data_IF_988978976136
#
_entry.id   IF_988978976136
#
_cell.length_a   1.000
_cell.length_b   1.000
_cell.length_c   1.000
_cell.angle_alpha   90.00
_cell.angle_beta   90.00
_cell.angle_gamma   90.00
#
_symmetry.space_group_name_H-M   'P 1'
#
loop_
_entity.id
_entity.type
_entity.pdbx_description
1 polymer ?
#
# COMPACT_ATOMS: atom_id res chain seq x y z
N UNK A 1 15.60 0.27 -10.83
CA UNK A 1 16.56 0.51 -11.46
C UNK A 1 17.21 -0.48 -10.51
N UNK A 2 17.84 -1.58 -10.82
CA UNK A 2 18.60 -2.79 -10.22
C UNK A 2 19.69 -1.88 -9.60
N UNK A 3 19.94 -1.61 -8.36
CA UNK A 3 21.32 -1.07 -8.07
C UNK A 3 22.44 -1.84 -7.79
N UNK A 4 23.42 -1.74 -9.03
CA UNK A 4 24.12 -2.43 -9.39
C UNK A 4 25.15 -3.26 -7.80
N UNK A 5 24.84 -4.60 -7.25
CA UNK A 5 26.14 -5.10 -5.84
C UNK A 5 27.31 -4.74 -6.18
N UNK A 6 27.45 -4.19 -4.85
CA UNK A 6 28.96 -3.73 -5.14
C UNK A 6 29.66 -4.58 -3.91
N UNK A 7 30.92 -4.43 -3.71
CA UNK A 7 32.06 -5.29 -2.65
C UNK A 7 32.63 -3.69 -1.77
N UNK A 8 32.28 -4.26 -0.68
CA UNK A 8 33.11 -3.32 0.12
C UNK A 8 34.58 -3.85 0.68
N UNK A 9 35.71 -3.49 0.35
CA UNK A 9 36.38 -4.42 0.79
C UNK A 9 37.44 -3.63 1.81
N UNK A 10 37.92 -4.38 2.41
CA UNK A 10 38.29 -3.58 4.20
C UNK A 10 39.62 -3.87 4.30
N UNK A 11 40.71 -3.32 4.13
CA UNK A 11 42.10 -3.72 3.95
C UNK A 11 43.15 -2.00 4.49
N UNK A 12 43.62 -2.32 5.17
CA UNK A 12 44.45 -1.19 6.07
C UNK A 12 45.86 -1.33 5.43
N UNK A 13 46.22 -2.25 4.18
CA UNK A 13 47.40 -1.51 3.51
C UNK A 13 46.73 -0.92 2.25
N UNK A 14 47.71 0.15 1.44
CA UNK A 14 46.73 0.45 0.75
C UNK A 14 46.79 0.11 -0.73
N UNK A 15 48.44 -0.57 -1.11
CA UNK A 15 48.62 -1.20 -2.30
C UNK A 15 47.42 -2.13 -2.50
N UNK A 16 47.70 -3.40 -1.09
CA UNK A 16 47.02 -4.43 -1.48
C UNK A 16 45.22 -3.79 -1.75
N UNK A 17 44.62 -2.98 -1.07
CA UNK A 17 43.06 -2.49 -1.38
C UNK A 17 43.16 -2.08 -3.00
N UNK A 18 44.48 -1.46 -3.12
CA UNK A 18 43.99 -0.56 -4.60
C UNK A 18 44.27 -1.97 -5.82
N UNK A 19 44.66 -2.92 -5.39
CA UNK A 19 45.22 -3.98 -6.28
C UNK A 19 43.62 -4.97 -6.46
N UNK A 20 43.39 -5.12 -5.20
CA UNK A 20 42.31 -5.89 -5.18
C UNK A 20 41.03 -4.60 -6.06
N UNK A 21 40.61 -4.08 -5.56
CA UNK A 21 39.92 -2.55 -6.61
C UNK A 21 39.96 -2.75 -7.92
N UNK A 22 41.07 -2.70 -8.39
CA UNK A 22 41.60 -2.63 -9.59
C UNK A 22 41.06 -3.68 -10.47
N UNK A 23 41.42 -5.42 -9.62
CA UNK A 23 41.45 -6.70 -9.96
C UNK A 23 39.38 -6.72 -10.47
N UNK A 24 38.40 -6.31 -9.29
CA UNK A 24 37.60 -6.04 -9.11
C UNK A 24 36.78 -5.30 -10.32
N UNK A 25 37.13 -4.28 -10.67
CA UNK A 25 36.82 -2.77 -11.43
C UNK A 25 37.02 -3.49 -13.12
N UNK A 26 38.21 -4.03 -13.29
CA UNK A 26 38.49 -4.82 -14.63
C UNK A 26 37.57 -5.70 -15.27
N UNK A 27 37.26 -6.32 -13.94
CA UNK A 27 35.77 -7.38 -14.46
C UNK A 27 34.48 -6.90 -14.48
N UNK A 28 34.15 -5.52 -14.12
CA UNK A 28 33.07 -4.49 -14.49
C UNK A 28 32.38 -4.74 -13.08
N UNK A 29 32.95 -4.63 -11.86
CA UNK A 29 32.59 -5.46 -10.50
C UNK A 29 33.33 -4.07 -9.85
N UNK A 30 31.32 -2.91 -9.20
CA UNK A 30 31.93 -2.72 -8.36
C UNK A 30 32.48 -2.43 -6.96
N UNK A 31 33.77 -2.08 -6.80
CA UNK A 31 34.18 -1.76 -4.92
C UNK A 31 34.93 -0.88 -4.71
N UNK A 32 34.47 -0.68 -3.43
CA UNK A 32 34.85 0.29 -2.21
C UNK A 32 35.53 -0.01 -1.35
N UNK A 33 36.38 0.48 -1.57
CA UNK A 33 37.77 0.30 -0.23
C UNK A 33 37.52 0.94 1.08
N UNK A 34 38.29 0.23 2.14
CA UNK A 34 37.89 1.00 3.55
C UNK A 34 38.68 0.87 4.50
N UNK A 35 39.77 1.72 5.13
CA UNK A 35 41.16 1.08 5.80
C UNK A 35 40.67 0.61 6.79
N UNK A 36 39.62 0.31 7.76
CA UNK A 36 39.27 0.13 9.08
C UNK A 36 37.67 -0.45 9.05
N UNK A 37 37.49 -1.59 9.77
CA UNK A 37 36.37 -2.00 10.54
C UNK A 37 35.36 -1.53 10.84
N UNK A 38 35.73 -0.23 11.74
CA UNK A 38 35.16 0.98 11.96
C UNK A 38 34.60 1.82 10.60
N UNK A 39 35.15 2.03 9.76
CA UNK A 39 34.57 2.76 8.45
C UNK A 39 33.43 1.90 7.67
N UNK A 40 33.89 0.81 7.58
CA UNK A 40 33.10 -0.59 6.98
C UNK A 40 31.49 -0.62 7.94
N UNK A 41 31.41 -0.03 8.98
CA UNK A 41 30.20 -1.03 9.80
C UNK A 41 29.31 0.21 9.62
N UNK A 42 30.00 1.80 9.59
CA UNK A 42 28.78 2.98 9.28
C UNK A 42 27.78 2.98 8.00
N UNK A 43 28.59 2.15 7.14
CA UNK A 43 27.96 1.71 5.81
C UNK A 43 27.09 0.37 5.67
N UNK A 44 27.01 -0.46 6.79
CA UNK A 44 26.62 -1.63 6.97
C UNK A 44 24.58 -1.55 7.92
N UNK A 45 24.17 -2.09 6.91
CA UNK A 45 22.62 -2.52 7.38
C UNK A 45 21.95 -3.66 7.20
N UNK A 46 21.22 -4.21 7.27
CA UNK A 46 20.20 -5.50 7.35
C UNK A 46 20.09 -6.05 5.60
N UNK A 47 20.33 -4.64 5.00
CA UNK A 47 19.60 -5.09 3.22
C UNK A 47 20.97 -4.02 2.58
N UNK A 48 22.33 -4.31 2.88
CA UNK A 48 23.06 -3.98 2.29
C UNK A 48 23.27 -4.70 0.76
N UNK A 49 23.69 -3.86 -0.32
CA UNK A 49 23.21 -4.16 -1.62
C UNK A 49 24.69 -4.85 -1.99
N UNK A 50 24.95 -5.20 -1.21
CA UNK A 50 26.94 -6.04 -2.09
C UNK A 50 27.25 -7.26 -0.92
N UNK A 51 28.25 -7.38 -0.55
CA UNK A 51 29.51 -8.36 0.13
C UNK A 51 30.24 -7.73 0.30
N UNK A 52 31.12 -8.30 1.61
CA UNK A 52 32.20 -7.91 2.31
C UNK A 52 33.42 -8.90 1.92
N UNK A 53 34.66 -8.03 1.69
CA UNK A 53 35.93 -8.26 1.77
C UNK A 53 37.09 -7.69 2.43
N UNK A 54 37.13 -8.57 3.39
CA UNK A 54 37.77 -7.95 4.76
C UNK A 54 39.03 -8.89 5.39
N UNK A 55 40.76 -7.98 5.25
CA UNK A 55 41.36 -8.89 6.10
C UNK A 55 41.14 -9.31 7.66
N UNK A 56 41.89 -9.81 7.65
CA UNK A 56 41.57 -10.87 9.27
C UNK A 56 42.14 -9.48 10.21
N UNK A 57 43.55 -9.93 9.54
CA UNK A 57 44.57 -8.53 10.22
C UNK A 57 44.39 -6.86 10.25
N UNK A 58 43.25 -6.46 10.72
CA UNK A 58 42.91 -5.10 10.37
C UNK A 58 43.18 -4.50 12.26
N UNK A 59 43.84 -3.10 11.91
CA UNK A 59 44.02 -2.39 13.28
C UNK A 59 42.75 -1.89 13.89
N UNK A 60 43.04 -1.97 15.18
CA UNK A 60 41.68 -2.37 16.11
C UNK A 60 40.51 -3.30 16.80
N UNK A 61 39.82 -3.51 15.56
CA UNK A 61 38.67 -4.74 15.31
C UNK A 61 39.09 -5.28 14.74
N UNK A 62 39.51 -6.70 14.73
CA UNK A 62 40.22 -7.89 13.75
C UNK A 62 38.77 -7.97 12.82
N UNK A 63 39.31 -8.18 11.51
CA UNK A 63 38.57 -9.08 10.73
C UNK A 63 37.48 -10.56 11.06
N UNK A 64 37.76 -10.97 12.21
CA UNK A 64 37.05 -12.10 13.17
C UNK A 64 35.82 -10.96 13.42
N UNK A 65 36.47 -10.16 14.40
CA UNK A 65 35.54 -9.35 15.27
C UNK A 65 34.54 -9.11 14.72
N UNK A 66 34.75 -8.29 13.60
CA UNK A 66 33.82 -7.73 13.02
C UNK A 66 33.16 -8.59 11.56
N UNK A 67 33.37 -9.28 11.51
CA UNK A 67 32.50 -10.93 10.81
C UNK A 67 31.62 -10.71 11.57
N UNK A 68 31.67 -11.41 12.89
CA UNK A 68 30.33 -11.53 14.05
C UNK A 68 29.44 -10.26 13.94
N UNK A 69 30.03 -9.49 14.44
CA UNK A 69 28.89 -8.38 14.32
C UNK A 69 28.31 -8.45 13.25
N UNK A 70 28.78 -8.35 12.17
CA UNK A 70 28.60 -8.37 10.52
C UNK A 70 27.36 -8.81 10.49
N UNK A 71 27.29 -10.70 10.65
CA UNK A 71 26.48 -11.61 10.75
C UNK A 71 25.18 -11.66 12.08
N UNK A 72 25.54 -10.82 12.77
CA UNK A 72 24.62 -10.52 13.94
C UNK A 72 23.27 -9.62 13.44
N UNK A 73 24.29 -8.59 12.66
CA UNK A 73 22.60 -7.81 12.18
C UNK A 73 22.47 -8.34 10.51
N UNK A 74 22.89 -9.09 9.73
CA UNK A 74 22.69 -9.74 8.82
C UNK A 74 23.17 -11.07 8.35
N UNK A 75 22.77 -11.96 8.93
CA UNK A 75 23.25 -14.03 8.54
C UNK A 75 23.62 -13.90 7.26
N UNK A 76 22.68 -13.44 6.11
CA UNK A 76 23.25 -13.71 4.86
C UNK A 76 23.58 -12.91 4.36
N UNK A 77 24.34 -12.19 4.81
CA UNK A 77 25.45 -11.31 4.10
C UNK A 77 26.79 -11.64 4.29
N UNK A 78 27.27 -12.40 2.59
CA UNK A 78 27.99 -13.00 2.78
C UNK A 78 29.52 -12.29 3.12
N UNK A 79 30.35 -12.42 3.86
CA UNK A 79 31.74 -12.00 4.21
C UNK A 79 32.75 -12.76 3.89
N UNK A 80 33.71 -12.68 2.76
CA UNK A 80 34.73 -13.37 2.59
C UNK A 80 36.34 -12.59 2.86
N UNK A 81 36.79 -13.43 3.86
CA UNK A 81 38.11 -13.54 5.09
C UNK A 81 39.61 -12.94 3.98
N UNK A 82 40.46 -12.50 3.86
CA UNK A 82 41.97 -12.18 3.39
C UNK A 82 42.47 -12.96 4.54
N UNK A 83 43.56 -13.50 4.11
CA UNK A 83 44.40 -14.18 5.36
C UNK A 83 45.70 -14.40 4.96
N UNK A 84 46.80 -14.08 5.71
CA UNK A 84 48.17 -14.15 5.64
C UNK A 84 48.49 -15.60 5.59
N UNK A 85 49.90 -15.40 5.39
CA UNK A 85 50.53 -17.09 5.55
C UNK A 85 50.40 -17.77 6.95
N UNK A 86 50.32 -19.26 7.16
CA UNK A 86 50.50 -19.48 8.35
C UNK A 86 48.93 -19.83 8.97
N UNK A 87 47.75 -19.46 8.73
CA UNK A 87 46.80 -19.50 9.30
C UNK A 87 45.64 -20.44 9.33
N UNK A 88 46.04 -21.75 8.87
CA UNK A 88 44.92 -22.83 8.43
C UNK A 88 43.61 -22.86 9.77
N UNK A 89 44.31 -23.05 11.05
CA UNK A 89 43.49 -22.98 12.04
C UNK A 89 42.18 -21.83 11.86
N UNK A 90 42.45 -20.35 12.04
CA UNK A 90 41.66 -19.11 11.96
C UNK A 90 41.33 -19.23 10.57
N UNK A 91 41.56 -19.91 9.60
CA UNK A 91 40.29 -19.75 8.41
C UNK A 91 39.64 -21.17 8.32
N UNK A 92 39.62 -22.15 9.53
CA UNK A 92 38.76 -23.13 9.73
C UNK A 92 37.80 -22.57 10.73
N UNK A 93 37.92 -21.80 11.61
CA UNK A 93 37.48 -20.92 12.62
C UNK A 93 36.52 -19.84 11.88
N UNK A 94 37.23 -19.22 10.67
CA UNK A 94 36.30 -18.28 10.23
C UNK A 94 35.35 -18.70 9.61
N UNK A 95 35.29 -19.95 8.65
CA UNK A 95 34.10 -20.94 8.49
C UNK A 95 33.06 -20.97 9.29
N UNK A 96 34.00 -22.00 10.33
CA UNK A 96 32.78 -22.17 11.69
C UNK A 96 32.05 -20.99 12.19
N UNK A 97 32.25 -19.81 11.95
CA UNK A 97 31.85 -18.66 12.56
C UNK A 97 30.74 -17.88 11.65
N UNK A 98 30.54 -18.78 10.02
CA UNK A 98 29.42 -18.33 9.27
C UNK A 98 30.52 -17.30 8.07
N UNK A 99 31.56 -17.19 8.11
CA UNK A 99 32.08 -16.58 6.97
C UNK A 99 32.15 -17.55 5.81
N UNK A 100 31.42 -16.35 4.58
CA UNK A 100 31.21 -17.15 3.49
C UNK A 100 32.48 -18.17 2.42
N UNK A 101 33.84 -17.60 2.61
CA UNK A 101 35.11 -18.08 2.06
C UNK A 101 36.11 -17.35 2.61
N UNK A 102 36.93 -18.25 2.24
CA UNK A 102 38.43 -17.74 3.10
C UNK A 102 39.52 -17.15 1.71
N UNK A 103 40.34 -16.03 1.18
CA UNK A 103 41.42 -15.95 0.47
C UNK A 103 42.44 -15.89 1.38
N UNK A 104 44.00 -16.91 1.15
CA UNK A 104 45.40 -17.18 1.61
C UNK A 104 46.05 -15.87 0.44
N UNK A 105 46.18 -14.78 1.31
CA UNK A 105 47.82 -14.27 1.03
C UNK A 105 48.68 -15.08 0.37
N UNK A 106 49.93 -14.84 -0.49
CA UNK A 106 49.29 -14.17 -1.75
C UNK A 106 48.91 -14.81 -2.80
N UNK A 107 47.44 -14.65 -3.22
CA UNK A 107 46.77 -15.19 -4.23
C UNK A 107 46.71 -14.15 -5.49
N UNK A 108 46.53 -15.01 -6.86
CA UNK A 108 46.19 -14.60 -7.86
C UNK A 108 44.65 -13.71 -8.14
N UNK A 109 44.73 -12.57 -9.04
CA UNK A 109 43.79 -11.82 -9.19
C UNK A 109 42.17 -12.24 -9.49
N UNK A 110 42.53 -13.45 -10.22
CA UNK A 110 41.73 -13.98 -10.45
C UNK A 110 40.67 -14.73 -10.11
N UNK A 111 41.30 -15.16 -9.14
CA UNK A 111 40.88 -16.22 -7.59
C UNK A 111 39.62 -15.20 -7.21
N UNK A 112 40.27 -14.22 -6.47
CA UNK A 112 39.82 -12.93 -5.85
C UNK A 112 38.56 -12.77 -6.41
N UNK A 113 38.48 -12.65 -7.81
CA UNK A 113 37.15 -12.13 -8.99
C UNK A 113 36.22 -13.68 -8.63
N UNK A 114 36.58 -14.70 -9.08
CA UNK A 114 35.73 -15.82 -9.09
C UNK A 114 35.08 -16.28 -7.81
N UNK A 115 35.87 -16.02 -6.42
CA UNK A 115 35.25 -15.85 -5.44
C UNK A 115 33.79 -14.60 -5.10
N UNK A 116 34.06 -13.69 -4.99
CA UNK A 116 33.39 -12.25 -5.43
C UNK A 116 32.17 -12.53 -6.01
N UNK A 117 32.44 -12.87 -7.41
CA UNK A 117 31.33 -13.35 -8.18
C UNK A 117 30.26 -14.27 -7.59
N UNK A 118 30.87 -15.71 -7.01
CA UNK A 118 29.66 -16.48 -6.26
C UNK A 118 29.29 -15.72 -5.20
N UNK A 119 29.95 -15.02 -4.42
CA UNK A 119 29.49 -14.31 -3.24
C UNK A 119 28.03 -13.42 -3.63
N UNK A 120 28.59 -12.30 -4.56
CA UNK A 120 27.80 -11.66 -5.03
C UNK A 120 26.49 -12.25 -5.66
N UNK A 121 26.20 -13.63 -6.30
CA UNK A 121 25.37 -14.05 -6.94
C UNK A 121 24.52 -14.76 -5.12
N UNK A 122 25.47 -15.28 -4.73
CA UNK A 122 24.38 -15.40 -3.24
C UNK A 122 23.67 -14.33 -2.97
N UNK A 123 24.29 -13.38 -2.94
CA UNK A 123 23.76 -12.26 -1.99
C UNK A 123 22.60 -11.23 -3.24
N UNK A 124 22.81 -11.46 -4.52
CA UNK A 124 21.18 -10.75 -5.08
C UNK A 124 20.13 -12.17 -4.78
N UNK A 125 20.26 -13.40 -4.86
CA UNK A 125 19.59 -14.51 -4.35
C UNK A 125 18.61 -14.10 -3.22
N UNK A 126 19.33 -13.92 -2.41
CA UNK A 126 18.75 -13.33 -0.97
C UNK A 126 18.04 -12.44 -0.91
N UNK A 127 18.71 -11.36 -1.49
CA UNK A 127 18.07 -10.04 -1.59
C UNK A 127 16.49 -9.79 -2.64
N UNK A 128 16.54 -10.88 -3.49
CA UNK A 128 15.58 -11.20 -4.31
C UNK A 128 14.45 -11.82 -3.72
N UNK A 129 14.56 -13.16 -2.66
CA UNK A 129 13.71 -13.73 -1.86
C UNK A 129 13.28 -12.84 -0.53
N UNK A 130 14.56 -11.94 0.00
CA UNK A 130 13.44 -10.92 1.09
C UNK A 130 12.40 -10.02 0.55
N UNK A 131 12.85 -9.58 -1.27
CA UNK A 131 12.10 -8.68 -1.27
C UNK A 131 10.84 -9.23 -2.30
N UNK A 132 10.82 -10.27 -2.64
CA UNK A 132 9.62 -11.39 -3.16
C UNK A 132 8.38 -11.65 -1.93
N UNK A 133 8.95 -11.91 -0.69
CA UNK A 133 8.38 -12.09 0.55
C UNK A 133 8.05 -10.65 1.43
N UNK A 134 8.45 -9.71 1.28
CA UNK A 134 8.71 -8.74 1.47
C UNK A 134 6.64 -8.44 0.80
N UNK A 135 6.76 -8.69 -0.29
CA UNK A 135 5.64 -8.17 -1.47
C UNK A 135 4.63 -9.01 -1.06
N UNK A 136 4.89 -10.24 -0.67
CA UNK A 136 3.94 -11.03 0.20
C UNK A 136 3.15 -10.64 1.06
N UNK A 137 4.14 -10.18 1.87
CA UNK A 137 3.76 -9.59 2.96
C UNK A 137 2.66 -8.68 3.41
N UNK A 138 2.86 -7.44 2.39
CA UNK A 138 2.13 -6.40 2.36
C UNK A 138 0.74 -7.21 1.16
N UNK A 139 1.27 -7.32 0.30
CA UNK A 139 -0.19 -8.02 -0.01
C UNK A 139 -1.20 -8.75 1.02
N UNK A 140 -0.87 -10.14 1.73
CA UNK A 140 -1.42 -10.51 2.91
C UNK A 140 -1.88 -9.31 3.67
N UNK A 141 -0.94 -8.10 3.88
CA UNK A 141 -1.57 -7.47 5.05
C UNK A 141 -2.80 -6.32 3.90
N UNK A 142 -2.54 -6.32 2.68
CA UNK A 142 -3.38 -5.33 1.71
C UNK A 142 -4.90 -5.63 1.85
N UNK A 143 -4.90 -7.39 1.56
CA UNK A 143 -6.23 -8.09 1.54
C UNK A 143 -6.71 -8.03 2.92
N UNK A 144 -6.25 -8.59 4.11
CA UNK A 144 -7.07 -8.26 5.38
C UNK A 144 -7.20 -6.68 5.48
N UNK A 145 -7.13 -5.44 5.11
CA UNK A 145 -7.67 -4.19 5.12
C UNK A 145 -8.71 -3.55 4.24
N UNK A 146 -8.32 -4.12 3.20
CA UNK A 146 -9.05 -3.80 1.97
C UNK A 146 -9.76 -4.69 1.54
N UNK A 147 -10.80 -5.21 2.28
CA UNK A 147 -11.60 -6.81 2.12
C UNK A 147 -12.21 -6.34 0.93
N UNK A 148 -12.20 -7.85 0.09
CA UNK A 148 -13.23 -7.65 -1.06
C UNK A 148 -12.44 -8.54 -1.81
N UNK A 149 -13.58 -9.36 -2.85
CA UNK A 149 -13.11 -10.12 -3.96
C UNK A 149 -13.48 -9.87 -5.03
N UNK A 150 -14.07 -8.48 -5.59
CA UNK A 150 -14.52 -8.07 -6.31
C UNK A 150 -12.81 -7.87 -7.38
N UNK A 151 -13.43 -8.08 -8.60
CA UNK A 151 -12.08 -7.75 -9.82
C UNK A 151 -11.44 -6.40 -9.14
N UNK A 152 -12.33 -5.82 -9.24
CA UNK A 152 -12.77 -3.71 -9.31
C UNK A 152 -11.32 -3.64 -7.60
N UNK A 153 -11.47 -4.41 -6.47
CA UNK A 153 -11.18 -4.33 -5.67
C UNK A 153 -9.68 -5.48 -5.92
N UNK A 154 -9.31 -6.50 -6.35
CA UNK A 154 -8.19 -6.78 -6.80
C UNK A 154 -6.99 -5.86 -7.59
N UNK A 155 -7.89 -5.08 -8.66
CA UNK A 155 -6.87 -3.73 -9.44
C UNK A 155 -6.63 -3.00 -8.60
N UNK A 156 -7.83 -2.56 -7.84
CA UNK A 156 -6.96 -1.73 -6.72
C UNK A 156 -6.08 -1.78 -5.38
N UNK A 157 -5.93 -3.47 -4.90
CA UNK A 157 -5.07 -3.82 -4.21
C UNK A 157 -3.09 -3.67 -5.00
N UNK A 158 -3.91 -4.45 -6.40
CA UNK A 158 -2.25 -4.17 -7.70
C UNK A 158 -2.06 -2.81 -7.50
N UNK A 159 -2.39 -2.01 -7.96
CA UNK A 159 -2.64 -0.77 -7.65
C UNK A 159 -1.77 -0.05 -6.66
N UNK A 160 -2.38 -0.54 -5.85
CA UNK A 160 -1.90 0.32 -4.18
C UNK A 160 -0.35 -0.41 -4.11
N UNK A 161 0.00 -1.35 -4.05
CA UNK A 161 1.66 -2.35 -4.27
C UNK A 161 1.89 -1.62 -4.76
N UNK A 162 2.17 -1.26 -6.20
CA UNK A 162 2.65 -0.66 -7.30
C UNK A 162 3.26 1.01 -7.13
N UNK A 163 2.14 1.82 -6.22
CA UNK A 163 2.47 2.90 -5.56
C UNK A 163 2.88 2.87 -4.11
N UNK A 164 3.30 1.93 -3.45
CA UNK A 164 3.43 1.33 -2.19
C UNK A 164 5.31 2.45 -2.32
N UNK A 165 5.93 1.76 -2.78
CA UNK A 165 6.95 2.25 -3.33
C UNK A 165 7.99 3.62 -3.91
N UNK A 166 7.20 4.50 -4.16
CA UNK A 166 6.62 5.45 -5.47
C UNK A 166 6.62 6.80 -4.14
N UNK A 167 7.43 7.72 -4.10
CA UNK A 167 7.31 9.05 -3.77
C UNK A 167 6.10 9.91 -4.20
N UNK A 168 5.03 9.71 -5.59
CA UNK A 168 4.16 9.61 -6.62
C UNK A 168 2.69 10.42 -5.46
N UNK A 169 2.15 12.01 -5.52
CA UNK A 169 1.02 12.26 -4.73
C UNK A 169 -0.20 11.17 -5.49
N UNK A 170 -1.01 11.12 -4.94
CA UNK A 170 -2.21 10.33 -5.03
C UNK A 170 -3.59 10.92 -4.99
N UNK A 171 -4.56 10.64 -5.81
CA UNK A 171 -5.37 11.48 -5.79
C UNK A 171 -6.66 10.23 -5.48
N UNK A 172 -7.04 10.33 -4.60
CA UNK A 172 -8.31 9.15 -4.44
C UNK A 172 -9.56 9.53 -4.86
N UNK A 173 -10.51 8.75 -5.70
CA UNK A 173 -12.20 9.63 -6.36
C UNK A 173 -12.57 8.05 -5.48
N UNK A 174 -13.95 8.70 -5.05
CA UNK A 174 -14.65 7.57 -4.75
C UNK A 174 -16.18 8.53 -3.80
N UNK A 175 -17.22 7.75 -3.72
CA UNK A 175 -18.38 8.37 -3.13
C UNK A 175 -17.95 8.49 -1.39
N UNK A 176 -18.89 9.04 -0.91
CA UNK A 176 -18.98 9.09 0.91
C UNK A 176 -18.73 7.49 1.49
N UNK A 177 -18.48 7.13 2.26
CA UNK A 177 -18.38 5.96 3.00
C UNK A 177 -17.86 4.75 2.57
N UNK A 178 -17.00 5.24 1.61
CA UNK A 178 -16.46 3.81 0.33
C UNK A 178 -15.36 3.21 0.79
N UNK A 179 -14.41 4.32 1.96
CA UNK A 179 -13.28 3.79 2.51
C UNK A 179 -11.90 4.45 2.22
N UNK A 180 -12.54 5.40 1.90
CA UNK A 180 -11.21 6.57 0.86
C UNK A 180 -9.81 6.76 2.27
N UNK A 181 -10.25 7.29 3.39
CA UNK A 181 -8.96 7.08 4.24
C UNK A 181 -8.35 6.06 4.83
N UNK A 182 -8.96 4.81 4.64
CA UNK A 182 -8.54 3.43 5.17
C UNK A 182 -7.48 3.31 4.44
N UNK A 183 -7.69 3.19 2.42
CA UNK A 183 -7.28 3.53 1.47
C UNK A 183 -6.15 4.24 1.61
N UNK A 184 -5.95 5.04 2.31
CA UNK A 184 -5.32 6.57 2.41
C UNK A 184 -4.04 5.79 3.15
N UNK A 185 -4.44 5.30 4.24
CA UNK A 185 -3.55 4.76 5.63
C UNK A 185 -3.40 3.46 4.90
N UNK A 186 -3.69 2.62 4.32
CA UNK A 186 -2.78 1.30 2.98
C UNK A 186 -1.78 2.12 2.65
N UNK A 187 -1.88 3.00 2.10
CA UNK A 187 -1.00 3.60 0.66
C UNK A 187 0.21 4.04 1.90
N UNK A 188 -0.03 4.68 3.08
CA UNK A 188 0.96 5.08 4.13
C UNK A 188 1.61 3.96 4.38
N UNK A 189 1.14 2.86 5.32
CA UNK A 189 1.77 1.61 5.62
C UNK A 189 2.61 1.26 4.71
N UNK A 190 2.00 0.58 3.29
CA UNK A 190 2.91 -0.33 2.68
C UNK A 190 4.17 0.67 2.09
N UNK A 191 4.14 2.14 2.23
CA UNK A 191 5.30 3.02 1.68
C UNK A 191 6.71 2.93 2.71
N UNK A 192 7.58 3.33 1.61
CA UNK A 192 8.79 3.88 2.05
C UNK A 192 8.60 4.22 3.85
N UNK A 193 7.38 5.49 3.63
CA UNK A 193 7.64 6.56 4.97
C UNK A 193 6.34 6.03 5.75
N UNK A 194 6.39 4.82 5.86
CA UNK A 194 5.39 4.02 7.12
C UNK A 194 5.74 4.20 8.17
N UNK A 195 7.29 4.57 8.99
CA UNK A 195 7.64 5.46 10.28
C UNK A 195 7.70 6.31 10.61
N UNK A 196 7.10 7.23 9.72
CA UNK A 196 7.07 8.88 9.64
C UNK A 196 5.03 9.15 9.99
N UNK A 197 5.02 10.24 10.65
CA UNK A 197 3.85 10.69 10.18
C UNK A 197 2.74 10.26 9.48
N UNK A 198 1.31 9.82 9.53
CA UNK A 198 0.29 10.35 8.96
C UNK A 198 -0.60 11.24 9.39
N UNK A 199 -0.76 12.40 8.79
CA UNK A 199 -1.32 13.29 9.18
C UNK A 199 -2.27 13.54 8.35
N UNK A 200 -3.72 13.37 9.04
CA UNK A 200 -5.12 13.54 8.27
C UNK A 200 -4.95 14.60 8.44
N UNK A 201 -6.04 15.59 7.10
CA UNK A 201 -6.93 16.96 7.37
C UNK A 201 -8.17 16.31 6.69
N UNK A 202 -9.31 16.71 7.59
CA UNK A 202 -10.23 17.40 6.81
C UNK A 202 -10.63 18.68 5.85
N UNK A 203 -10.95 19.04 5.07
CA UNK A 203 -11.10 19.87 4.23
C UNK A 203 -12.31 20.26 4.42
N UNK A 204 -13.62 19.75 4.88
CA UNK A 204 -14.90 20.51 5.12
C UNK A 204 -14.87 20.76 6.60
N UNK A 205 -14.37 20.49 7.09
CA UNK A 205 -14.36 20.24 8.68
C UNK A 205 -14.18 21.33 9.22
N UNK A 206 -13.14 22.51 8.70
CA UNK A 206 -12.76 23.35 9.11
C UNK A 206 -12.91 24.83 9.20
N UNK A 207 -13.50 25.25 9.88
CA UNK A 207 -13.76 27.18 9.40
C UNK A 207 -12.88 27.86 8.64
N UNK A 208 -12.80 28.71 7.92
CA UNK A 208 -12.11 29.05 7.02
C UNK A 208 -10.61 29.89 7.44
N UNK A 209 -11.42 30.49 8.90
CA UNK A 209 -10.93 31.38 9.49
C UNK A 209 -9.28 30.57 10.46
N UNK A 210 -9.52 29.30 10.87
CA UNK A 210 -9.09 28.34 11.27
C UNK A 210 -7.59 27.51 10.52
N UNK A 211 -8.02 27.54 9.32
CA UNK A 211 -7.91 26.66 8.27
C UNK A 211 -6.22 27.00 8.21
N UNK A 212 -6.06 28.05 7.57
CA UNK A 212 -4.52 28.65 7.21
C UNK A 212 -3.61 28.37 8.79
N UNK A 213 -3.98 28.56 10.16
CA UNK A 213 -3.03 28.35 11.22
C UNK A 213 -3.20 26.88 11.49
N UNK A 214 -4.31 26.29 11.62
CA UNK A 214 -4.17 24.64 11.57
C UNK A 214 -3.16 24.01 10.37
N UNK A 215 -2.60 24.15 9.27
CA UNK A 215 -2.41 23.94 8.08
C UNK A 215 -0.97 24.15 7.95
N UNK A 216 -0.89 25.22 8.14
CA UNK A 216 0.80 26.38 7.92
C UNK A 216 1.28 26.95 8.82
N UNK A 217 0.14 26.41 10.23
CA UNK A 217 1.15 27.03 11.39
C UNK A 217 1.23 28.55 11.38
N UNK A 218 1.43 28.85 12.53
CA UNK A 218 1.88 30.38 13.12
C UNK A 218 3.02 30.86 14.09
N UNK A 219 3.49 31.65 14.21
CA UNK A 219 4.27 32.10 15.14
C UNK A 219 3.87 33.15 16.08
N UNK A 220 4.00 33.22 16.82
CA UNK A 220 3.63 34.31 18.01
C UNK A 220 3.37 35.41 17.99
N UNK A 221 2.26 36.55 17.80
CA UNK A 221 1.87 37.36 17.36
C UNK A 221 1.69 37.82 15.88
N UNK A 222 1.22 36.53 15.53
CA UNK A 222 0.68 36.58 13.84
C UNK A 222 -0.74 37.12 13.54
N UNK A 223 -2.02 36.94 14.60
CA UNK A 223 -2.66 37.21 14.56
C UNK A 223 -3.52 37.80 16.21
N UNK A 224 -4.39 38.45 16.07
CA UNK A 224 -5.38 38.48 17.07
C UNK A 224 -5.64 37.56 17.92
N UNK A 225 -4.90 36.92 19.15
CA UNK A 225 -5.06 35.68 19.97
C UNK A 225 -3.98 34.22 19.76
N UNK A 226 -3.15 34.97 18.93
CA UNK A 226 -1.93 33.95 18.67
C UNK A 226 -0.77 33.98 19.94
N UNK A 227 -1.48 33.48 20.68
CA UNK A 227 -0.38 33.70 22.28
C UNK A 227 1.21 32.91 21.93
N UNK A 228 0.87 31.82 21.18
CA UNK A 228 1.85 30.98 21.13
C UNK A 228 2.62 30.52 19.63
N UNK A 229 3.76 30.07 19.68
CA UNK A 229 4.07 29.39 18.33
C UNK A 229 3.01 28.14 18.02
N UNK A 230 2.58 27.80 16.80
CA UNK A 230 1.73 26.50 16.31
C UNK A 230 2.79 25.85 15.05
N UNK A 231 3.17 24.80 15.08
CA UNK A 231 3.79 24.16 14.12
C UNK A 231 2.50 23.49 13.18
N UNK A 232 1.99 23.45 12.38
CA UNK A 232 1.00 23.40 11.16
C UNK A 232 1.21 21.68 11.33
N UNK A 233 0.40 21.74 10.62
CA UNK A 233 -0.05 20.09 9.94
C UNK A 233 0.84 19.27 9.04
N UNK A 234 1.18 20.61 7.90
CA UNK A 234 1.56 20.29 6.90
C UNK A 234 3.41 19.85 7.43
N UNK A 235 3.97 21.05 8.06
CA UNK A 235 5.10 21.03 8.62
C UNK A 235 5.20 19.47 9.34
N UNK A 236 4.23 19.40 10.35
CA UNK A 236 3.95 17.99 11.40
C UNK A 236 4.41 16.67 10.33
N UNK A 237 4.06 16.52 9.39
CA UNK A 237 4.06 15.59 8.58
C UNK A 237 5.41 15.25 7.73
N UNK A 238 6.43 16.28 7.67
CA UNK A 238 7.43 15.81 6.90
C UNK A 238 8.27 14.42 7.49
N UNK A 239 9.09 14.16 6.91
CA UNK A 239 9.15 12.49 6.61
C UNK A 239 7.92 11.54 6.46
N UNK A 240 6.97 11.69 6.62
CA UNK A 240 5.87 11.19 6.40
C UNK A 240 4.37 11.08 5.11
N UNK A 241 3.46 11.17 5.61
CA UNK A 241 2.20 11.28 4.94
C UNK A 241 1.21 12.69 5.16
N UNK A 242 0.70 13.55 4.37
CA UNK A 242 -0.02 14.22 4.37
C UNK A 242 -1.43 13.94 3.66
N UNK A 243 -2.34 13.64 4.29
CA UNK A 243 -3.78 13.05 3.96
C UNK A 243 -4.65 14.46 3.78
N UNK A 244 -5.27 14.67 2.71
CA UNK A 244 -6.47 15.45 2.46
C UNK A 244 -7.69 14.59 2.35
N UNK A 245 -8.68 14.61 3.00
CA UNK A 245 -10.16 14.46 2.91
C UNK A 245 -11.09 15.86 2.60
N UNK A 246 -11.94 15.27 1.31
CA UNK A 246 -12.81 16.37 1.39
C UNK A 246 -12.10 17.59 0.04
N UNK A 247 -10.86 17.01 -0.45
CA UNK A 247 -10.21 18.42 -1.03
C UNK A 247 -11.20 19.71 -2.02
N UNK A 248 -12.22 19.34 -2.12
CA UNK A 248 -13.17 19.81 -3.19
C UNK A 248 -13.58 21.09 -2.21
N UNK A 249 -13.83 21.08 -0.76
CA UNK A 249 -14.52 21.75 -0.22
C UNK A 249 -13.37 22.69 0.61
N UNK A 250 -11.77 22.56 -0.10
CA UNK A 250 -10.78 23.70 0.09
C UNK A 250 -11.33 24.84 -0.36
N UNK A 251 -11.25 25.90 0.64
CA UNK A 251 -11.38 27.49 0.00
C UNK A 251 -10.38 27.94 -1.14
N UNK A 252 -10.57 28.86 -2.10
CA UNK A 252 -9.89 28.70 -3.15
C UNK A 252 -8.57 29.60 -2.79
N UNK A 253 -8.21 30.24 -1.60
CA UNK A 253 -7.55 31.21 -1.47
C UNK A 253 -6.08 29.68 -0.52
N UNK A 254 -6.79 28.72 -0.19
CA UNK A 254 -6.07 28.37 0.34
C UNK A 254 -5.71 27.22 -0.81
N UNK A 255 -6.49 27.07 -1.82
CA UNK A 255 -6.01 26.21 -2.81
C UNK A 255 -4.42 26.57 -3.60
N UNK A 256 -4.52 27.78 -3.79
CA UNK A 256 -3.14 28.30 -4.34
C UNK A 256 -2.08 28.63 -3.14
N UNK A 257 -2.38 28.63 -1.60
CA UNK A 257 -0.99 28.55 -0.58
C UNK A 257 -0.40 27.16 -0.47
N UNK A 258 -1.68 25.97 -0.86
CA UNK A 258 -1.54 24.63 -0.98
C UNK A 258 -0.32 24.40 -2.24
N UNK A 259 -0.80 24.86 -3.64
CA UNK A 259 -0.19 24.79 -4.92
C UNK A 259 1.10 25.01 -4.38
N UNK A 260 1.82 26.72 -3.96
CA UNK A 260 2.96 26.89 -3.87
C UNK A 260 4.29 25.81 -2.96
N UNK A 261 3.34 25.44 -1.60
CA UNK A 261 3.87 23.80 -1.05
C UNK A 261 4.02 22.85 -1.69
N UNK A 262 3.36 22.81 -2.90
CA UNK A 262 3.87 21.60 -3.51
C UNK A 262 4.51 21.32 -3.98
N UNK A 263 4.73 22.54 -4.84
CA UNK A 263 5.94 22.88 -6.36
C UNK A 263 6.88 23.16 -5.17
N UNK A 264 6.95 24.11 -4.60
CA UNK A 264 8.79 24.67 -4.13
C UNK A 264 8.79 23.68 -2.84
N UNK A 265 8.27 22.82 -2.22
CA UNK A 265 8.17 22.16 -0.98
C UNK A 265 9.05 23.07 0.15
N UNK A 266 8.41 24.33 -0.12
CA UNK A 266 8.94 24.70 1.33
C UNK A 266 7.78 25.22 1.51
N UNK A 267 7.21 25.90 2.99
CA UNK A 267 6.47 26.27 3.27
C UNK A 267 7.38 27.75 4.53
N UNK A 268 6.23 28.81 4.34
CA UNK A 268 6.01 30.08 5.84
C UNK A 268 5.12 29.78 6.67
N UNK A 269 5.14 30.01 7.90
CA UNK A 269 4.40 29.77 8.74
C UNK A 269 3.83 31.33 9.13
N UNK A 270 2.20 31.47 9.02
CA UNK A 270 1.62 33.06 9.48
C UNK A 270 2.66 33.72 10.91
N UNK A 271 2.81 35.46 9.71
CA UNK A 271 3.81 36.14 10.68
C UNK A 271 5.49 35.31 10.61
N UNK A 272 5.48 35.21 9.67
CA UNK A 272 6.72 34.64 9.38
C UNK A 272 7.55 34.70 8.29
N UNK A 273 8.42 34.99 7.88
CA UNK A 273 9.24 35.17 5.75
C UNK A 273 10.42 33.80 6.69
N UNK A 274 10.20 32.97 7.06
CA UNK A 274 11.63 32.16 7.24
C UNK A 274 10.97 30.65 6.76
N UNK A 275 11.46 30.50 5.93
CA UNK A 275 11.34 29.32 4.73
C UNK A 275 11.94 28.05 5.39
N UNK A 276 10.81 27.31 5.58
CA UNK A 276 11.06 25.93 6.12
C UNK A 276 11.07 24.47 5.00
N UNK A 277 12.10 23.17 5.20
CA UNK A 277 11.49 22.34 3.55
C UNK A 277 10.86 21.74 4.14
N UNK A 278 10.29 21.13 3.31
CA UNK A 278 9.14 20.38 3.55
C UNK A 278 9.40 18.76 2.94
N UNK A 279 9.20 17.82 3.51
CA UNK A 279 9.20 16.73 2.72
C UNK A 279 8.33 15.42 3.13
N UNK A 280 7.25 15.67 2.43
CA UNK A 280 6.17 14.74 2.83
C UNK A 280 5.21 13.79 1.21
N UNK A 281 4.99 13.09 1.34
CA UNK A 281 4.00 12.25 0.29
C UNK A 281 2.83 12.96 0.49
N UNK A 282 1.93 13.62 -0.90
CA UNK A 282 0.37 14.04 -0.36
C UNK A 282 -0.45 13.13 -0.91
N UNK A 283 -1.79 12.88 -0.41
CA UNK A 283 -2.57 11.91 -0.46
C UNK A 283 -4.16 12.73 -0.23
N UNK A 284 -5.08 13.17 -1.58
CA UNK A 284 -5.86 13.63 -1.70
C UNK A 284 -7.01 12.64 -1.76
N UNK A 285 -8.12 13.41 -1.69
CA UNK A 285 -9.44 12.37 -1.68
C UNK A 285 -10.59 13.42 -2.02
N UNK A 286 -11.47 12.75 -3.14
CA UNK A 286 -12.48 13.69 -3.49
C UNK A 286 -14.01 12.50 -3.69
N UNK A 287 -14.92 13.32 -3.61
CA UNK A 287 -16.50 12.61 -4.42
C UNK A 287 -16.44 13.31 -4.95
N UNK A 288 -16.57 14.11 -5.71
CA UNK A 288 -17.06 14.81 -6.92
C UNK A 288 -15.50 14.90 -7.82
N UNK A 289 -16.38 15.01 -9.06
CA UNK A 289 -15.22 15.42 -10.22
C UNK A 289 -14.60 16.74 -10.36
N UNK A 290 -13.26 16.70 -10.20
CA UNK A 290 -12.87 18.12 -9.61
C UNK A 290 -12.47 18.74 -10.88
N UNK A 291 -12.37 17.92 -12.02
CA UNK A 291 -12.46 18.64 -13.78
C UNK A 291 -13.42 19.20 -13.55
N UNK A 292 -14.41 18.76 -13.23
CA UNK A 292 -15.90 19.56 -13.98
C UNK A 292 -16.01 20.44 -12.78
N UNK A 293 -15.53 20.35 -11.29
CA UNK A 293 -15.38 21.63 -10.35
C UNK A 293 -14.83 22.57 -10.58
N UNK A 294 -13.91 22.23 -11.34
CA UNK A 294 -13.08 23.09 -12.21
C UNK A 294 -13.44 23.98 -12.63
N UNK A 295 -14.03 23.61 -13.76
CA UNK A 295 -14.56 24.25 -14.86
C UNK A 295 -16.07 25.42 -14.49
N UNK A 296 -16.16 25.14 -13.58
CA UNK A 296 -17.39 25.92 -12.72
C UNK A 296 -16.64 26.81 -11.50
N UNK A 297 -15.28 26.95 -11.68
CA UNK A 297 -14.23 28.05 -10.58
C UNK A 297 -14.75 27.59 -9.10
N UNK A 298 -15.12 26.23 -9.03
CA UNK A 298 -14.57 25.69 -7.83
C UNK A 298 -13.35 25.51 -7.33
N UNK A 299 -12.47 25.15 -8.22
CA UNK A 299 -10.86 24.01 -8.05
C UNK A 299 -10.24 24.53 -8.87
N UNK A 300 -8.92 24.65 -8.43
CA UNK A 300 -8.22 25.40 -9.54
C UNK A 300 -7.52 23.95 -10.37
N UNK A 301 -7.09 24.51 -11.69
CA UNK A 301 -6.61 23.35 -12.65
C UNK A 301 -5.60 22.88 -12.09
N UNK A 302 -4.40 24.15 -11.76
CA UNK A 302 -3.30 23.55 -11.79
C UNK A 302 -3.19 22.79 -10.32
N UNK A 303 -3.49 23.35 -9.34
CA UNK A 303 -3.91 22.20 -8.06
C UNK A 303 -4.26 20.45 -8.95
N UNK A 304 -5.42 20.65 -9.46
CA UNK A 304 -5.97 19.26 -9.85
C UNK A 304 -4.96 18.32 -10.76
N UNK A 305 -3.86 19.49 -11.42
CA UNK A 305 -2.91 18.41 -12.11
C UNK A 305 -1.54 18.15 -11.25
N UNK A 306 -1.68 18.75 -10.67
CA UNK A 306 -0.15 18.79 -9.57
C UNK A 306 -0.54 17.58 -8.29
N UNK A 307 -1.85 17.27 -8.17
CA UNK A 307 -2.46 16.34 -7.41
C UNK A 307 -3.28 14.74 -7.72
N UNK A 308 -3.11 14.68 -9.16
CA UNK A 308 -3.66 14.10 -9.82
C UNK A 308 -2.21 12.82 -10.57
N UNK A 309 -1.62 13.22 -9.83
CA UNK A 309 0.11 12.06 -10.38
C UNK A 309 -0.09 11.01 -11.00
N UNK A 310 -0.86 10.58 -9.89
CA UNK A 310 -1.58 8.82 -9.65
C UNK A 310 -3.03 8.74 -9.12
N UNK A 311 -3.89 8.24 -9.89
CA UNK A 311 -5.16 8.65 -9.38
C UNK A 311 -5.80 7.13 -9.32
N UNK A 312 -6.66 7.04 -7.83
CA UNK A 312 -7.42 5.33 -7.86
C UNK A 312 -8.56 6.14 -7.48
N UNK A 313 -9.46 4.94 -8.28
CA UNK A 313 -10.74 4.96 -8.05
C UNK A 313 -11.11 3.99 -6.86
N UNK A 314 -12.57 4.18 -6.06
CA UNK A 314 -12.81 3.29 -5.07
C UNK A 314 -14.32 3.01 -5.83
N UNK A 315 -14.69 1.92 -5.75
CA UNK A 315 -16.13 1.42 -6.43
C UNK A 315 -17.24 1.87 -5.31
N UNK A 316 -18.18 2.67 -5.30
CA UNK A 316 -18.87 1.89 -4.76
C UNK A 316 -19.86 0.75 -4.08
N UNK A 317 -20.31 0.21 -3.04
CA UNK A 317 -20.34 -0.92 -2.88
C UNK A 317 -21.88 -1.69 -3.82
N UNK A 318 -22.63 -0.79 -4.68
CA UNK A 318 -23.24 -1.17 -5.35
C UNK A 318 -22.82 -1.85 -6.78
N UNK A 319 -21.35 -1.24 -7.15
CA UNK A 319 -21.11 -1.89 -8.13
C UNK A 319 -19.69 -3.22 -7.35
N UNK A 320 -19.71 -3.41 -6.25
CA UNK A 320 -19.02 -4.76 -5.85
C UNK A 320 -20.15 -5.43 -5.10
N UNK A 321 -21.28 -5.45 -5.64
CA UNK A 321 -22.09 -6.83 -4.45
C UNK A 321 -21.72 -8.48 -4.12
N UNK A 322 -20.65 -8.82 -4.51
CA UNK A 322 -20.28 -9.93 -4.26
C UNK A 322 -19.60 -9.90 -2.94
N UNK A 323 -18.75 -8.86 -2.31
CA UNK A 323 -18.28 -7.92 -1.67
C UNK A 323 -19.42 -8.35 -0.20
N UNK A 324 -20.46 -7.83 -0.20
CA UNK A 324 -21.44 -7.50 0.71
C UNK A 324 -21.27 -7.98 1.87
N UNK A 325 -21.52 -9.66 1.61
CA UNK A 325 -21.99 -11.08 2.20
C UNK A 325 -20.67 -10.78 3.31
N UNK A 326 -19.70 -11.02 2.84
CA UNK A 326 -18.03 -10.97 3.26
C UNK A 326 -18.04 -9.84 4.04
N UNK A 327 -18.09 -8.71 3.85
CA UNK A 327 -17.91 -7.23 4.60
C UNK A 327 -18.99 -7.01 5.77
N UNK A 328 -20.05 -7.55 5.37
CA UNK A 328 -21.36 -7.61 6.65
C UNK A 328 -20.50 -8.57 7.51
N UNK A 329 -20.47 -9.77 7.56
CA UNK A 329 -20.27 -10.71 8.04
C UNK A 329 -18.52 -10.15 9.32
N UNK A 330 -17.58 -9.47 8.21
CA UNK A 330 -15.85 -9.21 8.98
C UNK A 330 -17.04 -7.76 10.52
N UNK A 331 -17.98 -6.81 9.70
CA UNK A 331 -18.16 -5.57 10.80
C UNK A 331 -18.98 -6.00 11.81
N UNK A 332 -19.65 -7.67 11.49
CA UNK A 332 -20.70 -8.54 12.50
C UNK A 332 -19.47 -9.10 13.21
N UNK A 333 -17.96 -9.70 13.19
CA UNK A 333 -17.72 -9.68 14.08
C UNK A 333 -17.09 -8.63 14.89
N UNK A 334 -16.75 -7.79 14.11
CA UNK A 334 -15.90 -6.74 14.88
C UNK A 334 -16.58 -5.78 16.17
N UNK A 335 -18.20 -5.78 15.92
CA UNK A 335 -19.34 -5.38 16.06
C UNK A 335 -19.32 -6.17 17.50
N UNK A 336 -19.96 -7.30 17.68
CA UNK A 336 -19.43 -8.44 18.36
C UNK A 336 -18.75 -8.17 19.61
N UNK A 337 -17.37 -8.28 19.23
CA UNK A 337 -16.11 -8.04 19.92
C UNK A 337 -16.29 -6.86 20.29
N UNK A 338 -16.81 -5.74 19.63
CA UNK A 338 -16.64 -3.96 20.53
C UNK A 338 -17.68 -4.15 21.90
N UNK A 339 -18.50 -4.91 21.63
CA UNK A 339 -20.05 -4.49 22.44
C UNK A 339 -20.37 -6.00 23.13
N UNK A 340 -18.92 -6.71 23.29
CA UNK A 340 -19.00 -7.61 24.11
C UNK A 340 -20.15 -8.61 23.95
N UNK A 341 -20.97 -8.93 22.49
CA UNK A 341 -22.57 -9.63 22.37
C UNK A 341 -22.06 -10.55 21.67
N UNK A 342 -22.68 -11.70 21.76
CA UNK A 342 -23.01 -12.81 20.65
C UNK A 342 -22.87 -12.52 19.53
N UNK A 343 -22.55 -12.93 18.32
CA UNK A 343 -22.84 -13.12 17.21
C UNK A 343 -23.79 -13.06 16.57
N UNK A 344 -24.97 -12.29 15.92
CA UNK A 344 -26.45 -12.53 15.65
C UNK A 344 -26.16 -13.66 14.50
N UNK A 345 -27.42 -15.17 14.20
CA UNK A 345 -27.28 -15.55 13.01
C UNK A 345 -28.22 -14.47 12.16
N UNK A 346 -27.80 -14.87 11.67
CA UNK A 346 -27.71 -14.23 9.87
C UNK A 346 -28.61 -15.06 8.97
N UNK A 347 -29.84 -15.19 8.14
CA UNK A 347 -30.31 -16.01 7.40
C UNK A 347 -29.83 -15.59 6.21
N UNK A 348 -30.17 -16.58 4.81
CA UNK A 348 -29.97 -16.64 3.58
C UNK A 348 -30.88 -15.38 2.96
N UNK A 349 -32.15 -15.01 3.70
CA UNK A 349 -32.99 -14.23 2.83
C UNK A 349 -32.29 -12.40 3.57
N UNK A 350 -31.80 -12.38 4.51
CA UNK A 350 -31.11 -11.19 4.73
C UNK A 350 -29.93 -10.78 3.89
N UNK A 351 -29.04 -11.89 4.09
CA UNK A 351 -28.19 -11.65 2.92
C UNK A 351 -28.69 -11.14 1.53
N UNK A 352 -29.61 -11.89 1.31
CA UNK A 352 -30.28 -11.62 -0.51
C UNK A 352 -30.81 -10.17 -0.34
N UNK A 353 -30.97 -9.61 0.77
CA UNK A 353 -31.71 -8.50 1.00
C UNK A 353 -30.24 -7.09 1.21
N UNK A 354 -29.23 -7.59 1.77
CA UNK A 354 -28.02 -6.80 1.67
C UNK A 354 -27.86 -6.23 0.34
N UNK A 355 -27.60 -7.56 -0.17
CA UNK A 355 -27.10 -7.17 -1.76
C UNK A 355 -27.88 -7.03 -2.72
N UNK A 356 -29.27 -6.97 -2.18
CA UNK A 356 -29.99 -6.05 -3.63
C UNK A 356 -30.08 -4.68 -3.33
N UNK A 357 -29.56 -4.34 -1.85
CA UNK A 357 -29.93 -2.55 -1.55
C UNK A 357 -28.57 -1.86 -2.25
N UNK A 358 -28.91 -0.72 -2.45
CA UNK A 358 -28.04 0.36 -3.39
C UNK A 358 -27.07 0.66 -2.53
N UNK A 359 -27.28 0.74 -0.96
CA UNK A 359 -25.79 1.50 -0.37
C UNK A 359 -25.40 2.73 -0.54
N UNK A 360 -26.57 3.89 -0.65
CA UNK A 360 -26.06 5.01 -0.78
C UNK A 360 -24.95 6.43 0.56
N UNK A 361 -25.23 5.26 1.52
CA UNK A 361 -23.55 5.29 2.35
C UNK A 361 -22.44 4.69 2.29
N UNK A 362 -22.39 3.75 1.25
CA UNK A 362 -21.72 2.60 0.92
C UNK A 362 -21.08 1.63 2.17
N UNK A 363 -19.94 1.23 2.29
CA UNK A 363 -19.32 0.66 3.40
C UNK A 363 -19.27 1.19 5.10
N UNK A 364 -19.53 2.35 4.84
CA UNK A 364 -20.40 2.89 6.06
C UNK A 364 -21.89 3.27 6.68
N UNK A 365 -22.30 2.81 5.61
CA UNK A 365 -23.84 2.28 6.00
C UNK A 365 -24.01 1.27 6.20
N UNK A 366 -22.92 0.08 5.76
CA UNK A 366 -23.33 -1.31 5.82
C UNK A 366 -22.44 -1.95 7.08
N UNK A 367 -21.76 -1.28 7.51
CA UNK A 367 -21.22 -1.37 8.96
C UNK A 367 -22.00 -0.91 10.19
N UNK A 368 -22.99 0.18 10.33
CA UNK A 368 -23.91 0.82 10.92
C UNK A 368 -25.19 -0.23 11.30
N UNK A 369 -25.42 -0.89 9.68
CA UNK A 369 -26.13 -2.12 9.99
C UNK A 369 -26.18 -3.60 10.56
N UNK A 370 -24.75 -3.51 10.50
CA UNK A 370 -23.90 -4.46 10.97
C UNK A 370 -23.97 -4.55 12.86
N UNK A 371 -23.41 -3.47 13.03
CA UNK A 371 -23.45 -2.52 14.62
C UNK A 371 -24.96 -2.58 15.33
N UNK A 372 -26.08 -2.37 14.35
CA UNK A 372 -27.60 -2.39 14.77
C UNK A 372 -27.94 -3.74 15.08
N UNK A 373 -27.61 -4.84 14.20
CA UNK A 373 -27.72 -6.00 14.19
C UNK A 373 -27.40 -6.85 15.49
N UNK A 374 -26.02 -6.54 15.70
CA UNK A 374 -25.60 -6.91 17.27
C UNK A 374 -26.38 -6.42 18.27
N UNK A 375 -26.43 -5.05 18.42
CA UNK A 375 -26.94 -4.40 19.62
C UNK A 375 -28.60 -4.92 19.54
N UNK A 376 -29.20 -5.63 18.63
CA UNK A 376 -30.49 -5.99 18.43
C UNK A 376 -32.03 -4.46 18.17
N UNK A 377 -30.84 -3.50 17.69
CA UNK A 377 -31.84 -2.15 17.77
C UNK A 377 -32.63 -2.39 16.27
N UNK A 378 -32.72 -3.56 16.13
CA UNK A 378 -33.72 -3.97 14.80
C UNK A 378 -35.70 -3.41 14.76
N UNK A 379 -35.72 -2.62 14.87
CA UNK A 379 -36.64 -1.83 14.91
C UNK A 379 -37.48 -1.89 13.54
N UNK A 380 -38.43 -3.18 13.55
CA UNK A 380 -38.84 -3.51 12.80
C UNK A 380 -39.70 -2.97 10.89
N UNK A 381 -38.63 -2.37 10.76
CA UNK A 381 -38.82 -2.10 9.07
C UNK A 381 -36.41 -2.03 8.94
N UNK A 382 -36.08 -2.76 7.87
CA UNK A 382 -34.86 -2.12 7.47
C UNK A 382 -34.69 -0.69 6.83
N UNK A 383 -33.60 -0.65 7.09
CA UNK A 383 -33.85 1.20 6.42
C UNK A 383 -33.65 1.22 4.86
N UNK A 384 -33.96 -0.16 4.54
CA UNK A 384 -34.01 -0.84 2.99
C UNK A 384 -35.77 -0.39 3.05
N UNK A 385 -35.60 0.79 2.11
CA UNK A 385 -37.01 0.88 1.67
C UNK A 385 -37.40 -0.31 1.12
N UNK A 386 -38.58 -1.34 1.07
CA UNK A 386 -38.94 -2.05 0.46
C UNK A 386 -39.20 -1.38 -0.78
N UNK A 387 -38.71 -2.02 -1.92
CA UNK A 387 -39.69 -1.87 -3.52
C UNK A 387 -41.26 -2.16 -3.23
N UNK A 388 -41.60 -0.74 -2.45
CA UNK A 388 -42.81 -1.13 -2.50
C UNK A 388 -43.60 -1.65 -3.72
N UNK A 389 -43.48 -2.93 -4.26
CA UNK A 389 -45.03 -3.02 -4.75
C UNK A 389 -46.32 -2.38 -4.47
N UNK A 390 -46.67 -1.44 -5.09
CA UNK A 390 -47.98 -0.88 -4.64
C UNK A 390 -48.49 -1.89 -5.16
N UNK A 391 -49.14 -2.84 -3.39
CA UNK A 391 -50.04 -4.23 -3.58
C UNK A 391 -49.37 -5.31 -3.34
N UNK A 392 -50.35 -6.07 -2.65
CA UNK A 392 -49.87 -7.30 -2.79
C UNK A 392 -49.33 -8.18 -3.75
N UNK A 393 -48.17 -8.16 -4.32
CA UNK A 393 -47.68 -8.83 -4.97
C UNK A 393 -47.80 -10.63 -5.07
N UNK A 394 -48.85 -11.29 -6.44
CA UNK A 394 -48.97 -12.30 -6.14
C UNK A 394 -47.95 -13.28 -6.56
N UNK A 395 -47.80 -14.45 -5.42
CA UNK A 395 -47.06 -15.29 -5.49
C UNK A 395 -45.93 -15.70 -6.75
N UNK A 396 -47.07 -15.80 -7.92
CA UNK A 396 -46.84 -16.09 -9.14
C UNK A 396 -45.57 -15.40 -9.37
N UNK A 397 -45.84 -13.89 -9.72
CA UNK A 397 -45.05 -12.68 -10.32
C UNK A 397 -43.76 -12.81 -9.37
N UNK A 398 -43.90 -13.14 -8.07
CA UNK A 398 -42.49 -13.18 -6.96
C UNK A 398 -41.32 -14.43 -7.56
N UNK A 399 -42.28 -15.46 -7.89
CA UNK A 399 -41.95 -17.09 -8.03
C UNK A 399 -41.24 -16.74 -9.81
N UNK A 400 -42.29 -16.19 -10.70
CA UNK A 400 -41.68 -15.69 -12.19
C UNK A 400 -40.26 -15.05 -11.96
N UNK A 401 -39.92 -13.88 -10.88
CA UNK A 401 -39.07 -12.89 -11.41
C UNK A 401 -38.01 -13.94 -10.71
N UNK A 402 -37.88 -14.53 -9.77
CA UNK A 402 -36.81 -15.14 -9.25
C UNK A 402 -36.69 -16.47 -10.48
N UNK A 403 -37.38 -17.03 -10.76
CA UNK A 403 -37.01 -17.65 -11.93
C UNK A 403 -36.33 -17.44 -13.47
N UNK A 404 -36.89 -15.91 -13.46
CA UNK A 404 -36.02 -15.12 -14.82
C UNK A 404 -34.47 -14.47 -14.11
N UNK A 405 -34.38 -14.18 -12.93
CA UNK A 405 -32.76 -13.67 -12.72
C UNK A 405 -32.14 -14.95 -12.83
N UNK A 406 -32.46 -15.94 -12.29
CA UNK A 406 -31.90 -17.53 -12.35
C UNK A 406 -31.54 -17.84 -13.89
N UNK A 407 -32.24 -17.95 -14.39
CA UNK A 407 -32.10 -18.55 -15.73
C UNK A 407 -31.35 -17.61 -16.79
N UNK A 408 -31.54 -16.29 -16.63
CA UNK A 408 -30.76 -15.19 -17.18
C UNK A 408 -29.75 -15.64 -16.32
N UNK A 409 -29.21 -15.45 -15.72
CA UNK A 409 -27.20 -15.70 -15.09
C UNK A 409 -26.66 -17.14 -15.46
N UNK A 410 -27.45 -17.97 -15.45
CA UNK A 410 -27.22 -19.75 -15.64
C UNK A 410 -27.04 -19.60 -17.41
N UNK A 411 -28.12 -18.54 -18.09
CA UNK A 411 -27.02 -18.37 -19.51
C UNK A 411 -25.99 -17.32 -20.12
N UNK A 412 -25.64 -16.31 -19.02
CA UNK A 412 -24.59 -15.64 -19.35
C UNK A 412 -23.70 -16.74 -19.16
N UNK A 413 -23.69 -17.43 -17.76
CA UNK A 413 -22.42 -18.43 -17.27
C UNK A 413 -22.27 -19.07 -18.13
N UNK A 414 -23.06 -20.26 -18.98
CA UNK A 414 -22.94 -21.21 -19.42
C UNK A 414 -23.28 -21.03 -21.22
N UNK A 415 -23.62 -19.77 -21.62
CA UNK A 415 -23.21 -19.62 -22.93
C UNK A 415 -23.95 -20.13 -24.10
N UNK A 416 -24.87 -21.52 -23.77
CA UNK A 416 -25.87 -22.50 -24.40
C UNK A 416 -26.35 -23.05 -24.22
N UNK A 417 -27.60 -23.24 -24.92
CA UNK A 417 -29.20 -23.36 -23.65
C UNK A 417 -29.10 -25.35 -23.72
N UNK A 418 -28.30 -25.83 -24.31
CA UNK A 418 -28.00 -27.21 -23.36
C UNK A 418 -27.17 -27.32 -22.60
N UNK A 419 -26.21 -26.70 -21.94
CA UNK A 419 -25.39 -26.34 -21.04
C UNK A 419 -26.12 -26.18 -19.66
N UNK A 420 -26.73 -24.40 -20.19
CA UNK A 420 -27.96 -24.42 -19.25
C UNK A 420 -29.24 -24.99 -19.06
N UNK A 421 -29.02 -26.05 -19.58
CA UNK A 421 -30.34 -26.82 -18.95
C UNK A 421 -29.54 -27.73 -18.46
N UNK A 422 -28.34 -28.18 -18.16
CA UNK A 422 -27.76 -29.61 -17.25
C UNK A 422 -27.50 -28.58 -16.05
N UNK A 423 -26.75 -27.73 -16.41
CA UNK A 423 -26.91 -26.81 -14.86
C UNK A 423 -27.73 -26.41 -13.92
N UNK A 424 -29.26 -26.35 -14.79
CA UNK A 424 -30.50 -26.37 -14.07
C UNK A 424 -30.97 -27.39 -13.68
N UNK A 425 -30.54 -28.06 -14.12
CA UNK A 425 -31.48 -29.73 -14.05
C UNK A 425 -32.96 -29.78 -14.60
N UNK A 426 -32.93 -28.73 -15.54
CA UNK A 426 -34.23 -28.77 -16.30
C UNK A 426 -33.82 -29.48 -17.73
N UNK A 427 -35.40 -29.85 -18.25
CA UNK A 427 -35.64 -30.52 -19.92
C UNK A 427 -34.93 -29.10 -20.48
N UNK A 428 -34.87 -29.20 -21.77
CA UNK A 428 -34.24 -28.24 -22.95
C UNK A 428 -35.61 -27.66 -23.60
N UNK A 429 -36.88 -28.15 -23.22
CA UNK A 429 -37.69 -27.65 -23.92
C UNK A 429 -38.28 -26.98 -22.79
N UNK A 430 -38.29 -27.48 -21.39
CA UNK A 430 -38.89 -26.48 -20.18
C UNK A 430 -38.16 -25.01 -20.01
N UNK A 431 -37.16 -25.47 -20.49
CA UNK A 431 -35.87 -24.23 -20.57
C UNK A 431 -36.35 -23.44 -21.36
N UNK A 432 -36.46 -23.81 -22.78
CA UNK A 432 -36.69 -23.02 -23.67
C UNK A 432 -38.24 -22.09 -23.79
N UNK A 433 -39.27 -22.99 -22.93
CA UNK A 433 -40.42 -21.57 -22.98
C UNK A 433 -40.67 -21.02 -21.89
N UNK A 434 -39.82 -21.37 -21.13
CA UNK A 434 -39.32 -20.56 -19.99
C UNK A 434 -38.60 -19.17 -20.61
N UNK A 435 -37.34 -19.34 -21.27
CA UNK A 435 -36.76 -18.03 -21.99
C UNK A 435 -37.78 -17.46 -22.73
N UNK A 436 -38.77 -17.98 -23.52
CA UNK A 436 -39.58 -17.09 -24.51
C UNK A 436 -40.87 -16.91 -23.42
N UNK A 437 -41.10 -16.84 -22.20
CA UNK A 437 -41.90 -16.84 -21.21
C UNK A 437 -41.36 -15.54 -21.08
N UNK A 438 -39.80 -15.38 -20.55
CA UNK A 438 -39.35 -14.30 -19.62
C UNK A 438 -39.00 -13.42 -21.14
N UNK A 439 -38.88 -13.72 -22.25
CA UNK A 439 -38.03 -12.77 -23.27
C UNK A 439 -36.71 -12.54 -22.77
N UNK A 440 -35.83 -13.67 -22.88
CA UNK A 440 -34.34 -13.48 -22.67
C UNK A 440 -33.42 -14.18 -23.19
N UNK A 441 -34.39 -14.43 -24.57
CA UNK A 441 -33.94 -14.71 -26.28
C UNK A 441 -33.35 -13.90 -26.79
N UNK A 442 -33.29 -12.60 -27.27
CA UNK A 442 -33.63 -11.77 -28.14
C UNK A 442 -32.26 -10.72 -28.35
N UNK A 443 -30.79 -11.92 -27.73
CA UNK A 443 -29.62 -10.75 -27.87
C UNK A 443 -28.78 -11.77 -28.54
N UNK A 444 -28.67 -12.36 -29.90
CA UNK A 444 -26.92 -12.66 -30.25
C UNK A 444 -27.67 -14.17 -31.42
N UNK A 445 -27.77 -13.86 -32.34
CA UNK A 445 -27.95 -14.70 -33.51
C UNK A 445 -27.74 -13.43 -34.46
N UNK A 446 -26.22 -13.21 -34.80
CA UNK A 446 -25.72 -12.56 -36.03
C UNK A 446 -24.36 -13.19 -36.26
#
# INVERSE_FOLDING_TARGET
MSDALKVLIIEDDPDVALGCEQALQLEGIAAECVGSAEQARRRLGRDFPGIIVSDIRLPKMDGMSFLRETLAVDPELPVVLITGHGDISMAVQAMKDGAYDFIQKPFPPEYLVEVVRRALEKRRLVLEVRELRRQLDQRDQLEGKLIGRAPSMQKLRDLVSGLAGSAADVLIHGETGTGKELLARCLHECSNRRHGNFVAINCGGLPETLFDSEIFGHEAGAYTGAAKRRVGKIEYASGGTLFLDEIESMPLAMQIKLLRVLQERTLERLGSNTTIPIDCRVIAATKTDLLELSAKGGFRNDLYYRLSVATLALPPLRERREDIPLLFEHFLLQAAARHQRPVPEVNAGRIQQLVGYAWPGNVRELRNVADRCVLGIESGSPPFGQPTPDGPTPLSETVDAFERALIADALRRHGSLGRTAEALVVAKTTLHDKIRKYGLGEDGSN
#
